data_IF_835582530684
#
_entry.id   IF_835582530684
#
_cell.length_a   1.000
_cell.length_b   1.000
_cell.length_c   1.000
_cell.angle_alpha   90.00
_cell.angle_beta   90.00
_cell.angle_gamma   90.00
#
_symmetry.space_group_name_H-M   'P 1'
#
loop_
_entity.id
_entity.type
_entity.pdbx_description
1 polymer ?
#
# COMPACT_ATOMS: atom_id res chain seq x y z
N UNK A 1 -29.68 9.27 -30.48
CA UNK A 1 -28.16 9.68 -29.40
C UNK A 1 -28.66 9.34 -28.44
N UNK A 2 -27.29 8.99 -27.79
CA UNK A 2 -27.82 8.59 -26.67
C UNK A 2 -27.74 9.44 -25.67
N UNK A 3 -28.66 9.72 -24.63
CA UNK A 3 -28.61 10.65 -23.38
C UNK A 3 -27.31 10.58 -22.19
N UNK A 4 -26.14 10.45 -22.22
CA UNK A 4 -25.15 10.52 -21.17
C UNK A 4 -25.74 10.61 -19.82
N UNK A 5 -26.57 9.50 -18.74
CA UNK A 5 -26.79 9.00 -17.48
C UNK A 5 -25.72 9.86 -16.57
N UNK A 6 -26.25 11.09 -16.27
CA UNK A 6 -25.26 11.91 -14.84
C UNK A 6 -25.37 10.79 -13.63
N UNK A 7 -24.71 10.02 -13.19
CA UNK A 7 -24.53 9.50 -11.75
C UNK A 7 -24.94 10.57 -10.80
N UNK A 8 -25.82 11.06 -10.34
CA UNK A 8 -26.06 12.09 -9.38
C UNK A 8 -25.47 11.52 -8.21
N UNK A 9 -24.20 12.05 -7.38
CA UNK A 9 -23.72 12.09 -6.23
C UNK A 9 -24.72 12.88 -5.17
N UNK A 10 -24.96 11.35 -3.78
CA UNK A 10 -25.81 11.86 -3.05
C UNK A 10 -25.15 12.50 -2.05
N UNK A 11 -25.64 13.15 -1.48
CA UNK A 11 -24.55 13.63 0.15
C UNK A 11 -23.77 12.94 0.63
N UNK A 12 -22.49 13.11 0.46
CA UNK A 12 -21.26 12.35 0.71
C UNK A 12 -20.77 12.40 1.95
N UNK A 13 -21.31 11.64 2.98
CA UNK A 13 -20.71 11.11 4.18
C UNK A 13 -19.12 10.81 3.68
N UNK A 14 -18.02 12.21 3.88
CA UNK A 14 -16.80 12.21 3.72
C UNK A 14 -15.87 10.90 4.37
N UNK A 15 -16.15 9.61 3.29
CA UNK A 15 -15.67 8.73 3.67
C UNK A 15 -14.29 8.93 4.10
N UNK A 16 -13.41 8.19 4.63
CA UNK A 16 -11.89 8.53 5.35
C UNK A 16 -11.41 6.76 4.57
N UNK A 17 -10.35 7.39 4.06
CA UNK A 17 -9.04 6.14 4.10
C UNK A 17 -8.99 5.17 5.16
N UNK A 18 -8.91 3.94 5.28
CA UNK A 18 -8.46 2.99 6.50
C UNK A 18 -7.15 3.35 6.93
N UNK A 19 -5.86 3.90 6.23
CA UNK A 19 -4.55 4.23 6.18
C UNK A 19 -4.55 5.36 6.64
N UNK A 20 -4.35 6.25 5.81
CA UNK A 20 -4.23 7.61 6.25
C UNK A 20 -5.64 9.05 7.04
N UNK A 21 -6.46 8.18 7.42
CA UNK A 21 -7.85 8.66 7.76
C UNK A 21 -8.34 9.97 7.44
N UNK A 22 -7.94 9.98 6.11
CA UNK A 22 -8.00 11.47 5.46
C UNK A 22 -8.51 10.93 3.70
N UNK A 23 -9.37 12.28 3.69
CA UNK A 23 -10.02 11.91 2.06
C UNK A 23 -9.37 13.17 1.36
N UNK A 24 -7.94 12.89 0.76
CA UNK A 24 -6.90 12.98 0.34
C UNK A 24 -6.68 12.62 -1.26
N UNK A 25 -7.60 12.24 -1.91
CA UNK A 25 -7.54 11.56 -3.46
C UNK A 25 -6.60 12.90 -4.01
N UNK A 26 -6.74 13.65 -4.27
CA UNK A 26 -5.62 14.59 -5.06
C UNK A 26 -4.21 13.94 -4.68
N UNK A 27 -3.82 13.67 -3.68
CA UNK A 27 -1.90 13.13 -3.29
C UNK A 27 -2.31 11.29 -3.33
N UNK A 28 -2.98 11.16 -2.69
CA UNK A 28 -3.60 9.51 -2.28
C UNK A 28 -3.76 8.50 -3.65
N UNK A 29 -4.46 9.58 -4.44
CA UNK A 29 -5.23 8.58 -5.49
C UNK A 29 -6.90 8.56 -5.35
N UNK A 30 -6.98 7.62 -6.04
CA UNK A 30 -8.55 7.67 -6.09
C UNK A 30 -9.15 6.81 -4.07
N UNK A 31 -9.93 7.02 -3.51
CA UNK A 31 -10.74 6.08 -2.62
C UNK A 31 -11.76 5.19 -3.09
N UNK A 32 -11.06 3.84 -2.82
CA UNK A 32 -11.55 2.46 -3.56
C UNK A 32 -12.74 2.12 -2.09
N UNK A 33 -13.76 1.63 -2.19
CA UNK A 33 -14.50 1.43 -1.50
C UNK A 33 -15.19 -0.02 -1.94
N UNK A 34 -15.27 -1.03 -0.96
CA UNK A 34 -15.64 -2.01 -0.73
C UNK A 34 -17.55 -2.34 -1.21
N UNK A 35 -17.29 -3.63 -1.66
CA UNK A 35 -19.29 -4.09 -2.17
C UNK A 35 -20.09 -3.65 -0.79
N UNK A 36 -19.61 -4.17 -0.03
CA UNK A 36 -19.79 -4.10 1.47
C UNK A 36 -19.77 -3.07 2.21
N UNK A 37 -19.33 -1.79 1.81
CA UNK A 37 -18.77 -0.48 2.15
C UNK A 37 -18.22 -0.32 3.55
N UNK A 38 -17.46 -1.85 3.97
CA UNK A 38 -16.96 -2.00 5.29
C UNK A 38 -15.37 -1.06 4.93
N UNK A 39 -14.67 -1.26 4.18
CA UNK A 39 -13.44 -1.26 3.86
C UNK A 39 -13.42 -0.07 2.80
N UNK A 40 -12.55 1.57 3.32
CA UNK A 40 -12.23 2.09 2.82
C UNK A 40 -10.88 2.93 2.19
N UNK A 41 -10.09 2.90 1.12
CA UNK A 41 -8.62 3.12 1.11
C UNK A 41 -8.41 3.65 -0.43
N UNK A 42 -7.67 4.70 -0.17
CA UNK A 42 -6.82 5.05 -1.66
C UNK A 42 -5.97 4.02 -2.02
N UNK A 43 -5.74 4.33 -3.51
CA UNK A 43 -5.27 3.23 -4.46
C UNK A 43 -4.16 3.29 -4.01
N UNK A 44 -3.29 4.44 -3.68
CA UNK A 44 -2.07 4.38 -3.77
C UNK A 44 -1.32 4.21 -2.11
N UNK A 45 -2.27 4.07 -1.27
CA UNK A 45 -2.03 3.83 -0.16
C UNK A 45 -2.03 2.37 0.56
N UNK A 46 -3.03 1.60 -0.73
CA UNK A 46 -3.04 0.38 -0.87
C UNK A 46 -1.12 0.01 -1.44
N UNK A 47 -1.50 0.50 -2.53
CA UNK A 47 0.19 -0.16 -3.73
C UNK A 47 0.94 0.33 -2.79
N UNK A 48 1.78 0.89 -2.10
CA UNK A 48 2.76 0.98 -0.85
C UNK A 48 2.50 0.56 0.16
N UNK A 49 1.28 -0.09 0.48
CA UNK A 49 1.40 -1.13 2.07
C UNK A 49 2.15 -2.26 1.69
N UNK A 50 3.06 -2.08 3.41
CA UNK A 50 4.37 -3.04 3.13
C UNK A 50 3.42 -4.77 2.88
N UNK A 51 2.47 -4.91 3.30
CA UNK A 51 1.65 -6.39 3.11
C UNK A 51 0.70 -7.05 2.63
N UNK A 52 0.26 -5.72 1.74
CA UNK A 52 -0.54 -6.21 0.39
C UNK A 52 0.39 -6.23 -0.80
N UNK A 53 -0.32 -7.85 -1.47
CA UNK A 53 0.26 -8.39 -2.80
C UNK A 53 -1.11 -8.58 -3.40
N UNK A 54 -0.86 -7.71 -4.60
CA UNK A 54 -2.13 -7.83 -5.69
C UNK A 54 -2.30 -9.45 -5.57
N UNK A 55 -3.86 -9.32 -5.85
CA UNK A 55 -3.90 -11.24 -6.20
C UNK A 55 -5.23 -10.98 -7.15
N UNK A 56 -5.00 -12.30 -8.17
CA UNK A 56 -5.34 -12.06 -9.56
C UNK A 56 -6.52 -13.36 -9.23
N UNK A 57 -7.27 -13.89 -7.39
CA UNK A 57 -8.57 -14.68 -7.32
C UNK A 57 -9.59 -13.85 -7.82
N UNK A 58 -10.53 -14.68 -8.49
CA UNK A 58 -12.59 -14.17 -8.89
C UNK A 58 -12.63 -13.45 -7.50
N UNK A 59 -12.54 -13.70 -6.31
CA UNK A 59 -12.74 -12.95 -4.78
C UNK A 59 -12.80 -11.68 -5.28
N UNK A 60 -13.97 -11.13 -4.03
CA UNK A 60 -13.69 -9.55 -3.62
C UNK A 60 -12.77 -9.13 -3.82
N UNK A 61 -12.35 -7.80 -4.88
CA UNK A 61 -10.92 -7.39 -4.83
C UNK A 61 -11.15 -6.05 -4.18
N UNK A 62 -10.42 -5.48 -3.29
CA UNK A 62 -10.35 -4.02 -3.75
C UNK A 62 -9.32 -3.46 -4.78
N UNK A 63 -9.49 -2.89 -5.96
CA UNK A 63 -8.47 -2.33 -6.47
C UNK A 63 -7.32 -3.46 -6.87
N UNK A 64 -7.90 -4.63 -6.85
CA UNK A 64 -6.39 -5.93 -7.21
C UNK A 64 -5.97 -6.32 -6.12
N UNK A 65 -6.71 -6.21 -4.52
CA UNK A 65 -6.15 -6.65 -3.42
C UNK A 65 -7.30 -7.42 -2.55
N UNK A 66 -6.92 -8.72 -1.82
CA UNK A 66 -7.32 -8.89 -1.03
C UNK A 66 -8.49 -8.20 -0.13
N UNK A 67 -9.97 -8.30 0.04
CA UNK A 67 -10.60 -7.48 0.91
C UNK A 67 -9.65 -7.59 2.57
N UNK A 68 -9.62 -9.11 2.17
CA UNK A 68 -9.28 -9.65 4.03
C UNK A 68 -7.75 -8.76 4.12
N UNK A 69 -6.98 -8.90 3.07
CA UNK A 69 -5.79 -8.48 3.39
C UNK A 69 -5.44 -6.76 3.51
N UNK A 70 -6.35 -6.12 2.90
CA UNK A 70 -6.42 -4.25 3.31
C UNK A 70 -7.00 -4.69 4.51
N UNK A 71 -7.44 -5.30 5.25
CA UNK A 71 -8.73 -5.01 6.19
C UNK A 71 -7.00 -5.32 7.40
N UNK A 72 -6.97 -6.25 7.12
CA UNK A 72 -5.45 -7.44 8.30
C UNK A 72 -4.37 -5.96 8.51
N UNK A 73 -4.36 -5.54 7.30
CA UNK A 73 -3.26 -4.52 7.48
C UNK A 73 -3.67 -3.16 7.53
N UNK A 74 -4.66 -2.86 7.22
CA UNK A 74 -5.76 -1.52 8.24
C UNK A 74 -4.98 -1.77 9.64
N UNK A 75 -5.92 -3.12 9.87
CA UNK A 75 -5.47 -3.50 11.66
C UNK A 75 -3.80 -3.15 12.01
N UNK A 76 -2.75 -3.38 11.53
CA UNK A 76 -1.63 -3.94 12.18
C UNK A 76 -1.47 -2.37 11.37
N UNK A 77 -1.58 -1.12 10.45
CA UNK A 77 -1.56 -0.02 10.69
C UNK A 77 -1.66 1.07 11.47
N UNK A 78 -3.24 0.48 12.47
CA UNK A 78 -3.11 0.83 13.84
C UNK A 78 -2.36 0.79 14.87
N UNK A 79 -1.42 0.16 14.99
CA UNK A 79 -0.14 -0.20 15.75
C UNK A 79 1.19 0.62 15.37
N UNK A 80 1.08 1.46 13.85
CA UNK A 80 2.09 1.84 13.46
C UNK A 80 2.13 3.74 13.37
N UNK A 81 3.03 4.29 13.90
CA UNK A 81 2.82 5.83 13.63
C UNK A 81 3.50 6.48 12.55
N UNK A 82 2.95 7.22 12.16
CA UNK A 82 3.59 7.81 10.92
C UNK A 82 4.94 8.38 11.34
N UNK A 83 6.27 8.88 10.69
CA UNK A 83 7.36 9.28 10.99
C UNK A 83 7.19 10.50 10.94
N UNK A 84 6.38 11.10 10.10
CA UNK A 84 5.69 12.57 9.70
C UNK A 84 4.74 13.20 10.88
N UNK A 85 3.20 13.12 10.92
CA UNK A 85 2.58 13.75 11.52
C UNK A 85 2.69 12.84 12.80
N UNK A 86 2.90 11.75 12.97
CA UNK A 86 3.35 10.65 14.03
C UNK A 86 1.34 10.55 14.57
N UNK A 87 0.60 10.09 13.66
CA UNK A 87 -0.68 9.68 13.75
C UNK A 87 -0.34 7.88 13.02
N UNK A 88 -1.24 7.11 14.07
CA UNK A 88 -1.62 5.87 13.62
C UNK A 88 -2.26 5.83 11.85
N UNK A 89 -1.85 4.47 11.69
CA UNK A 89 -2.02 3.99 10.24
C UNK A 89 -1.25 4.37 9.22
N UNK A 90 0.06 4.17 9.44
CA UNK A 90 0.92 4.54 8.50
C UNK A 90 2.02 3.06 8.29
N UNK A 91 1.22 2.64 7.27
CA UNK A 91 1.46 1.67 6.75
C UNK A 91 2.79 1.15 5.83
N UNK A 92 3.17 1.90 5.25
CA UNK A 92 4.17 2.05 4.02
C UNK A 92 5.45 2.42 4.48
N UNK A 93 6.06 1.37 4.60
CA UNK A 93 7.62 1.36 5.36
C UNK A 93 8.90 1.92 4.69
N UNK A 94 9.97 2.54 4.92
CA UNK A 94 10.89 2.60 4.60
C UNK A 94 11.79 1.64 3.07
N UNK A 95 11.72 1.12 2.25
CA UNK A 95 12.42 0.23 2.09
C UNK A 95 13.90 -0.93 2.69
N UNK A 96 14.78 0.09 2.78
CA UNK A 96 15.29 -0.05 3.79
C UNK A 96 15.33 -1.39 4.95
N UNK A 97 15.82 -2.23 5.11
CA UNK A 97 15.17 -3.50 6.21
C UNK A 97 15.65 -3.03 7.63
N UNK A 98 16.93 -2.04 7.71
CA UNK A 98 17.35 -1.61 9.13
C UNK A 98 16.56 -0.14 9.70
N UNK A 99 15.68 0.18 8.47
CA UNK A 99 14.65 1.36 8.34
C UNK A 99 13.26 1.49 9.15
N UNK A 100 13.27 1.74 10.56
CA UNK A 100 11.91 1.59 10.95
C UNK A 100 10.83 2.30 10.34
N UNK A 101 11.00 3.44 9.90
CA UNK A 101 10.51 4.77 9.18
C UNK A 101 9.93 4.25 8.69
N UNK A 102 7.94 4.56 8.92
CA UNK A 102 6.88 4.16 8.61
C UNK A 102 5.94 5.32 8.14
N UNK A 103 5.15 5.62 7.20
CA UNK A 103 4.91 6.97 6.40
C UNK A 103 3.09 6.50 6.47
N UNK A 104 2.25 7.55 5.72
CA UNK A 104 1.30 7.63 5.39
C UNK A 104 1.43 7.91 3.61
N UNK A 105 1.13 8.05 2.83
CA UNK A 105 1.78 8.07 1.17
C UNK A 105 2.04 10.18 1.27
N UNK A 106 0.77 10.74 1.43
CA UNK A 106 1.36 11.80 1.30
C UNK A 106 2.08 12.83 2.71
N UNK A 107 1.95 11.94 3.44
CA UNK A 107 2.96 12.15 4.37
C UNK A 107 4.48 11.88 3.92
N UNK A 108 5.04 10.90 3.30
CA UNK A 108 6.12 10.62 2.40
C UNK A 108 6.58 11.36 1.32
N UNK A 109 5.49 11.99 0.90
CA UNK A 109 5.64 13.41 -0.18
C UNK A 109 6.13 14.59 0.51
N UNK A 110 5.70 14.62 1.70
CA UNK A 110 6.00 15.58 2.64
C UNK A 110 7.17 16.02 2.95
N UNK A 111 7.97 14.48 3.73
CA UNK A 111 9.11 14.21 4.39
C UNK A 111 9.82 14.41 2.95
N UNK A 112 10.12 14.48 2.12
CA UNK A 112 10.27 14.54 0.52
C UNK A 112 11.60 13.05 0.47
N UNK A 113 10.64 12.01 0.85
CA UNK A 113 11.33 10.71 0.67
C UNK A 113 11.14 10.20 -0.78
N UNK A 114 12.09 9.94 -1.09
CA UNK A 114 12.10 9.00 -2.54
C UNK A 114 11.12 8.09 -2.45
N UNK A 115 10.13 8.73 -3.46
CA UNK A 115 9.10 7.33 -3.87
C UNK A 115 9.52 6.62 -5.57
N UNK A 116 9.71 5.61 -5.54
CA UNK A 116 9.78 4.64 -6.91
C UNK A 116 8.28 4.11 -7.04
N UNK A 117 8.10 4.00 -8.36
CA UNK A 117 6.62 3.54 -9.15
C UNK A 117 7.56 3.08 -10.18
N UNK A 118 7.23 1.66 -10.12
CA UNK A 118 7.84 0.59 -11.88
C UNK A 118 6.61 -0.04 -12.19
N UNK A 119 5.89 0.41 -12.66
CA UNK A 119 4.56 -0.46 -12.87
C UNK A 119 5.10 -1.62 -13.82
N UNK A 120 5.73 -1.65 -14.84
CA UNK A 120 6.37 -2.79 -15.55
C UNK A 120 7.30 -3.63 -14.93
N UNK A 121 7.34 -3.69 -13.87
CA UNK A 121 8.35 -4.22 -12.63
C UNK A 121 7.60 -4.99 -11.19
N UNK A 122 6.26 -4.12 -11.34
CA UNK A 122 5.74 -4.00 -9.90
C UNK A 122 6.08 -3.92 -9.06
N UNK A 123 7.49 -2.60 -9.14
CA UNK A 123 7.91 -1.88 -7.91
C UNK A 123 7.33 -0.85 -7.82
N UNK A 124 6.71 -0.85 -6.41
CA UNK A 124 6.33 0.21 -5.60
C UNK A 124 6.40 0.37 -4.14
N UNK A 125 7.92 1.73 -3.92
CA UNK A 125 8.70 1.23 -2.67
C UNK A 125 8.94 3.04 -2.58
N UNK A 126 9.20 3.34 -1.12
CA UNK A 126 9.67 4.44 -0.40
C UNK A 126 10.72 4.22 0.22
N UNK A 127 11.87 5.22 -0.26
CA UNK A 127 13.24 5.51 0.31
C UNK A 127 12.82 6.57 1.51
N UNK A 128 12.64 6.77 2.73
CA UNK A 128 13.46 7.97 3.40
C UNK A 128 14.02 8.68 3.06
N UNK A 129 13.71 10.04 3.89
CA UNK A 129 15.24 10.76 3.19
C UNK A 129 16.48 10.96 3.86
N UNK A 130 16.30 9.80 4.83
CA UNK A 130 17.84 9.26 4.93
C UNK A 130 18.92 7.96 3.96
N UNK A 131 17.50 7.60 3.37
CA UNK A 131 18.06 6.56 2.59
C UNK A 131 17.44 7.10 1.00
N UNK A 132 17.68 8.11 0.38
CA UNK A 132 17.57 8.26 -0.63
C UNK A 132 18.46 8.22 -1.26
N UNK A 133 19.20 7.27 -1.94
CA UNK A 133 20.26 7.50 -2.55
C UNK A 133 20.30 9.08 -3.78
N UNK A 134 21.19 9.09 -3.46
CA UNK A 134 21.58 10.03 -4.41
C UNK A 134 22.39 9.20 -5.61
N UNK A 135 22.10 9.58 -6.69
CA UNK A 135 22.21 8.80 -7.55
C UNK A 135 23.73 8.87 -7.99
N UNK A 136 24.77 8.10 -7.27
CA UNK A 136 25.83 7.69 -7.40
C UNK A 136 26.00 5.68 -7.63
N UNK A 137 26.25 5.39 -8.88
CA UNK A 137 26.14 4.24 -9.15
C UNK A 137 26.86 3.14 -8.17
N UNK A 138 25.84 2.65 -7.09
CA UNK A 138 25.90 1.18 -6.21
C UNK A 138 24.86 0.66 -6.13
N UNK A 139 24.59 -0.65 -6.88
CA UNK A 139 24.54 -1.83 -6.55
C UNK A 139 24.28 -2.42 -5.11
N UNK A 140 23.10 -1.86 -4.76
CA UNK A 140 22.70 -2.55 -3.46
C UNK A 140 21.62 -3.57 -3.60
N UNK A 141 21.37 -4.99 -3.51
CA UNK A 141 20.51 -5.79 -3.64
C UNK A 141 19.48 -5.48 -3.01
N UNK A 142 18.41 -4.81 -2.92
CA UNK A 142 17.21 -4.82 -1.85
C UNK A 142 16.50 -5.86 -2.40
N UNK A 143 15.83 -7.13 -1.83
CA UNK A 143 15.64 -8.11 -1.77
C UNK A 143 14.13 -7.57 -2.01
N UNK A 144 13.72 -7.70 -3.66
CA UNK A 144 12.42 -7.16 -4.06
C UNK A 144 12.13 -9.11 -4.36
N UNK A 145 12.71 -9.70 -3.60
CA UNK A 145 12.28 -11.49 -3.53
C UNK A 145 10.99 -11.91 -3.24
N UNK A 146 9.59 -11.37 -3.19
CA UNK A 146 8.84 -11.61 -2.55
C UNK A 146 7.39 -11.55 -3.50
N UNK A 147 7.58 -10.77 -4.06
CA UNK A 147 6.12 -10.43 -5.17
C UNK A 147 6.90 -11.28 -6.76
N UNK A 148 5.69 -12.21 -6.54
CA UNK A 148 5.13 -12.80 -8.05
C UNK A 148 6.70 -13.36 -9.34
N UNK A 149 6.73 -15.20 -8.39
CA UNK A 149 6.34 -16.32 -9.50
C UNK A 149 7.30 -16.78 -8.98
N UNK A 150 6.70 -18.30 -7.38
CA UNK A 150 6.81 -19.80 -7.92
C UNK A 150 5.31 -20.06 -8.22
N UNK A 151 4.07 -19.48 -9.04
CA UNK A 151 3.73 -20.37 -10.08
C UNK A 151 4.51 -21.65 -11.07
N UNK A 152 4.75 -22.75 -10.70
CA UNK A 152 4.90 -23.72 -11.49
C UNK A 152 6.62 -24.49 -10.97
N UNK A 153 6.60 -25.23 -9.51
CA UNK A 153 7.27 -26.14 -9.78
C UNK A 153 7.87 -26.13 -8.15
N UNK A 154 7.35 -26.67 -7.04
CA UNK A 154 7.72 -28.07 -6.64
C UNK A 154 7.05 -28.39 -5.44
N UNK A 155 6.40 -29.20 -5.87
CA UNK A 155 5.74 -30.33 -4.50
C UNK A 155 6.55 -30.87 -4.04
N UNK A 156 6.85 -30.15 -2.16
CA UNK A 156 6.74 -31.43 -1.40
C UNK A 156 7.49 -30.28 -0.22
N UNK A 157 6.59 -31.03 0.35
CA UNK A 157 7.63 -30.43 2.35
C UNK A 157 7.56 -29.09 2.93
N UNK A 158 6.78 -28.42 3.86
CA UNK A 158 6.66 -28.99 5.17
C UNK A 158 7.48 -28.33 6.42
N UNK A 159 6.85 -27.92 6.81
CA UNK A 159 7.58 -27.86 8.23
C UNK A 159 7.95 -26.12 9.17
N UNK A 160 7.53 -25.62 10.08
CA UNK A 160 7.32 -24.76 10.95
C UNK A 160 7.59 -23.10 11.30
N UNK A 161 6.45 -22.87 11.24
CA UNK A 161 6.66 -21.51 12.60
C UNK A 161 7.55 -21.79 13.68
N UNK A 162 8.24 -21.29 13.88
CA UNK A 162 8.12 -20.40 15.51
C UNK A 162 8.63 -18.99 15.07
N UNK A 163 8.57 -17.94 16.19
CA UNK A 163 9.48 -17.09 16.67
C UNK A 163 9.05 -17.39 18.44
N UNK A 164 9.93 -16.29 19.36
CA UNK A 164 11.19 -16.61 20.04
C UNK A 164 10.29 -17.23 21.36
#
# INVERSE_FOLDING_TARGET
>A
MSGTVGQKKGPRRQRKCGFCRSNKEDECGQLMLSENQKVAAHHKCMLFSSALVSSHTDNESLGGFSIEDVQKEIKRGTKLKCSQCHCPGATIGCDVKTCHKTYHYHCALHDQAQIREKPSQGIYMILCRKHKKVPHNSEGKSYAQFVMVLSSLDQTLGRFFSPP
#
